data_IF_035133582496
#
_entry.id   IF_035133582496
#
_cell.length_a   1.000
_cell.length_b   1.000
_cell.length_c   1.000
_cell.angle_alpha   90.00
_cell.angle_beta   90.00
_cell.angle_gamma   90.00
#
_symmetry.space_group_name_H-M   'P 1'
#
loop_
_entity.id
_entity.type
_entity.pdbx_description
1 polymer ?
#
# COMPACT_ATOMS: atom_id res chain seq x y z
N UNK A 1 22.82 -5.51 -19.87
CA UNK A 1 23.03 -6.91 -19.38
C UNK A 1 22.14 -6.96 -18.05
N UNK A 2 21.32 -6.82 -18.08
CA UNK A 2 20.86 -6.98 -16.30
C UNK A 2 21.27 -8.46 -15.40
N UNK A 3 22.20 -8.02 -14.24
CA UNK A 3 22.98 -9.43 -14.03
C UNK A 3 22.29 -10.10 -13.05
N UNK A 4 22.36 -11.68 -13.52
CA UNK A 4 21.67 -13.22 -13.09
C UNK A 4 21.52 -12.19 -11.60
N UNK A 5 21.96 -11.67 -10.93
CA UNK A 5 21.80 -11.30 -9.40
C UNK A 5 20.63 -10.61 -8.85
N UNK A 6 20.00 -9.84 -9.91
CA UNK A 6 18.84 -9.07 -9.72
C UNK A 6 17.93 -9.37 -9.69
N UNK A 7 17.56 -10.70 -10.56
CA UNK A 7 16.86 -11.51 -10.64
C UNK A 7 16.63 -12.81 -10.01
N UNK A 8 17.52 -12.89 -8.91
CA UNK A 8 17.35 -14.36 -7.94
C UNK A 8 16.75 -13.89 -7.07
N UNK A 9 15.87 -15.54 -6.68
CA UNK A 9 15.02 -15.52 -5.71
C UNK A 9 15.19 -15.03 -4.77
N UNK A 10 16.55 -14.98 -4.18
CA UNK A 10 16.95 -14.21 -2.63
C UNK A 10 16.88 -13.16 -2.71
N UNK A 11 16.44 -12.38 -4.31
CA UNK A 11 16.39 -10.67 -3.61
C UNK A 11 15.38 -10.21 -3.31
N UNK A 12 14.05 -11.32 -4.37
CA UNK A 12 12.60 -10.98 -3.93
C UNK A 12 12.04 -10.96 -3.20
N UNK A 13 12.50 -12.31 -2.22
CA UNK A 13 12.38 -12.79 -0.56
C UNK A 13 12.64 -11.51 0.11
N UNK A 14 13.93 -10.85 0.03
CA UNK A 14 14.42 -9.99 0.62
C UNK A 14 13.63 -8.43 0.11
N UNK A 15 12.93 -8.10 -0.82
CA UNK A 15 12.51 -7.02 -0.73
C UNK A 15 11.08 -7.35 -0.70
N UNK A 16 10.93 -8.61 -0.52
CA UNK A 16 9.22 -8.91 0.12
C UNK A 16 8.95 -8.34 1.83
N UNK A 17 10.13 -8.87 2.22
CA UNK A 17 10.66 -8.62 3.52
C UNK A 17 10.54 -7.25 3.85
N UNK A 18 11.40 -6.52 3.33
CA UNK A 18 11.55 -5.26 3.85
C UNK A 18 10.01 -4.37 3.46
N UNK A 19 9.49 -4.49 2.60
CA UNK A 19 8.00 -4.28 2.19
C UNK A 19 6.77 -4.76 3.25
N UNK A 20 6.92 -6.00 3.94
CA UNK A 20 6.28 -6.18 4.71
C UNK A 20 6.50 -5.69 6.39
N UNK A 21 8.22 -5.26 6.39
CA UNK A 21 8.77 -4.78 7.66
C UNK A 21 7.83 -3.45 7.18
N UNK A 22 7.89 -2.61 6.51
CA UNK A 22 7.86 -0.91 6.05
C UNK A 22 5.74 -1.01 6.40
N UNK A 23 5.12 -1.83 6.10
CA UNK A 23 3.73 -1.69 5.99
C UNK A 23 3.30 -1.10 7.07
N UNK A 24 3.55 -1.75 8.21
CA UNK A 24 2.92 -1.08 9.70
C UNK A 24 2.98 0.21 10.11
N UNK A 25 4.20 0.72 9.70
CA UNK A 25 5.05 2.22 9.90
C UNK A 25 4.17 2.95 9.16
N UNK A 26 4.70 2.76 7.73
CA UNK A 26 3.85 3.75 6.86
C UNK A 26 2.43 3.80 6.95
N UNK A 27 2.00 2.44 7.40
CA UNK A 27 0.58 2.91 7.68
C UNK A 27 -0.38 3.98 8.99
N UNK A 28 0.79 3.52 9.78
CA UNK A 28 0.93 4.47 11.20
C UNK A 28 0.92 6.06 10.57
N UNK A 29 1.68 6.18 9.36
CA UNK A 29 2.51 7.48 9.52
C UNK A 29 1.11 8.27 8.39
N UNK A 30 0.20 7.16 7.59
CA UNK A 30 -0.20 7.47 6.58
C UNK A 30 -2.00 8.08 7.56
N UNK A 31 -2.09 7.44 8.56
CA UNK A 31 -3.75 6.75 9.14
C UNK A 31 -3.59 8.10 10.05
N UNK A 32 -2.56 8.93 10.96
CA UNK A 32 -2.27 9.72 11.61
C UNK A 32 -3.47 11.24 11.40
N UNK A 33 -2.85 11.26 10.21
CA UNK A 33 -3.38 12.70 9.43
C UNK A 33 -5.09 12.74 8.99
N UNK A 34 -5.43 11.94 9.28
CA UNK A 34 -6.99 11.35 8.50
C UNK A 34 -7.52 11.57 9.82
N UNK A 35 -7.16 10.70 10.83
CA UNK A 35 -7.41 10.13 12.20
C UNK A 35 -7.37 12.05 12.83
N UNK A 36 -6.39 12.55 12.88
CA UNK A 36 -6.35 14.30 13.72
C UNK A 36 -7.78 15.28 13.02
N UNK A 37 -8.07 15.04 11.36
CA UNK A 37 -8.94 15.93 11.20
C UNK A 37 -10.17 15.44 11.77
N UNK A 38 -10.49 13.96 11.57
CA UNK A 38 -12.15 13.49 11.98
C UNK A 38 -12.05 13.71 13.49
N UNK A 39 -11.02 13.74 14.49
CA UNK A 39 -11.15 13.74 15.57
C UNK A 39 -11.45 15.64 15.81
N UNK A 40 -11.16 16.15 15.31
CA UNK A 40 -11.25 17.80 15.36
C UNK A 40 -12.79 18.33 14.75
N UNK A 41 -13.19 17.18 13.56
CA UNK A 41 -14.44 17.91 13.67
C UNK A 41 -15.94 16.58 14.23
N UNK A 42 -15.42 16.01 15.09
CA UNK A 42 -16.30 14.73 16.08
C UNK A 42 -16.72 14.26 15.20
N UNK A 43 -16.38 13.65 14.12
CA UNK A 43 -16.30 11.88 13.44
C UNK A 43 -17.13 11.22 14.32
N UNK A 44 -18.18 10.79 14.27
CA UNK A 44 -18.67 9.24 14.56
C UNK A 44 -17.01 7.92 14.06
N UNK A 45 -16.95 7.12 15.38
CA UNK A 45 -16.26 6.22 15.56
C UNK A 45 -15.78 5.55 14.14
N UNK A 46 -17.12 4.98 14.01
CA UNK A 46 -17.36 4.35 12.62
C UNK A 46 -16.42 5.14 12.09
N UNK A 47 -17.22 5.89 11.36
CA UNK A 47 -16.62 7.19 9.55
C UNK A 47 -15.09 7.34 10.22
N UNK A 48 -14.69 7.56 11.45
CA UNK A 48 -13.48 8.00 11.75
C UNK A 48 -12.20 6.71 11.35
N UNK A 49 -12.40 5.06 11.59
CA UNK A 49 -11.91 4.30 11.39
C UNK A 49 -12.11 3.73 9.81
N UNK A 50 -12.97 3.94 9.48
CA UNK A 50 -13.26 3.41 8.29
C UNK A 50 -12.61 4.24 7.35
N UNK A 51 -12.73 5.73 7.41
CA UNK A 51 -11.98 6.70 6.66
C UNK A 51 -10.26 7.01 6.96
N UNK A 52 -9.88 6.62 8.25
CA UNK A 52 -8.39 6.78 8.45
C UNK A 52 -8.07 5.38 7.49
N UNK A 53 -8.41 4.35 7.75
CA UNK A 53 -7.71 2.89 7.17
C UNK A 53 -7.89 3.29 5.38
N UNK A 54 -9.27 3.93 4.70
CA UNK A 54 -9.68 3.62 3.65
C UNK A 54 -8.16 4.79 2.90
N UNK A 55 -8.02 5.92 3.62
CA UNK A 55 -6.90 6.87 3.40
C UNK A 55 -5.66 6.50 3.31
N UNK A 56 -5.12 5.78 4.56
CA UNK A 56 -3.92 5.27 4.66
C UNK A 56 -3.44 4.19 4.01
N UNK A 57 -4.52 2.93 3.85
CA UNK A 57 -4.23 1.70 2.63
C UNK A 57 -3.66 2.14 1.24
N UNK A 58 -4.39 2.91 1.04
CA UNK A 58 -3.56 3.70 -0.57
C UNK A 58 -2.38 4.05 -0.78
N UNK A 59 -1.94 5.10 0.20
CA UNK A 59 -1.05 5.59 0.57
C UNK A 59 0.09 4.68 0.79
N UNK A 60 0.15 3.72 1.91
CA UNK A 60 1.01 2.72 2.46
C UNK A 60 1.30 1.83 0.95
N UNK A 61 0.20 1.49 0.25
CA UNK A 61 0.69 0.63 -1.57
C UNK A 61 1.24 1.24 -2.43
N UNK A 62 1.33 3.08 -2.27
CA UNK A 62 1.64 3.64 -3.29
C UNK A 62 3.46 3.57 -2.78
N UNK A 63 3.81 3.88 -1.79
CA UNK A 63 5.34 4.01 -1.42
C UNK A 63 5.48 2.20 -1.49
N UNK A 64 4.95 1.22 -1.20
CA UNK A 64 5.15 -0.20 -1.67
C UNK A 64 5.71 -0.32 -2.68
N UNK A 65 4.89 0.33 -3.76
CA UNK A 65 4.73 0.06 -4.91
C UNK A 65 5.76 0.84 -5.56
N UNK A 66 6.29 1.83 -4.74
CA UNK A 66 7.56 2.50 -5.63
C UNK A 66 8.65 1.79 -5.55
N UNK A 67 8.90 1.48 -4.15
CA UNK A 67 10.08 0.72 -3.06
C UNK A 67 10.39 -0.34 -4.17
N UNK A 68 9.50 -0.98 -4.37
CA UNK A 68 9.71 -2.15 -5.60
C UNK A 68 10.10 -2.08 -6.99
N UNK A 69 9.52 -0.94 -7.29
CA UNK A 69 9.98 -0.05 -8.64
C UNK A 69 11.74 0.65 -8.83
N UNK A 70 11.69 0.92 -7.58
CA UNK A 70 13.36 1.35 -7.07
C UNK A 70 14.38 0.15 -7.37
N UNK A 71 13.94 -0.69 -6.62
CA UNK A 71 14.80 -1.89 -6.12
C UNK A 71 14.48 -2.67 -7.28
N UNK A 72 14.00 -2.80 -8.13
CA UNK A 72 14.26 -3.43 -9.55
C UNK A 72 13.83 -2.88 -11.27
N UNK A 73 13.67 -2.03 -10.91
CA UNK A 73 13.28 -1.47 -12.05
C UNK A 73 12.26 -1.50 -12.83
N UNK A 74 11.62 -0.94 -13.60
CA UNK A 74 10.14 -1.51 -14.33
C UNK A 74 9.66 -2.21 -14.86
N UNK A 75 11.00 -2.62 -15.66
CA UNK A 75 10.94 -3.98 -16.32
C UNK A 75 10.70 -5.40 -15.73
N UNK A 76 11.49 -4.88 -14.77
CA UNK A 76 11.80 -6.61 -13.92
C UNK A 76 10.45 -6.88 -12.88
N UNK A 77 9.97 -5.54 -12.41
CA UNK A 77 8.78 -5.60 -11.61
C UNK A 77 7.41 -6.86 -11.69
N UNK A 78 7.43 -6.71 -13.52
CA UNK A 78 6.72 -7.66 -13.62
C UNK A 78 6.91 -9.08 -12.98
N UNK A 79 8.25 -9.89 -13.29
CA UNK A 79 8.61 -11.00 -13.32
C UNK A 79 8.65 -11.04 -11.39
N UNK A 80 9.12 -9.86 -10.90
CA UNK A 80 8.47 -10.15 -9.05
C UNK A 80 6.85 -10.21 -8.97
N UNK A 81 6.27 -9.26 -9.50
CA UNK A 81 4.61 -9.60 -9.08
C UNK A 81 4.65 -11.34 -9.76
N UNK A 82 4.73 -11.72 -10.76
CA UNK A 82 4.34 -12.92 -10.92
C UNK A 82 4.96 -14.42 -10.03
N UNK A 83 6.20 -13.89 -9.37
CA UNK A 83 6.74 -14.56 -8.64
C UNK A 83 5.95 -14.85 -7.30
N UNK A 84 5.70 -13.65 -6.62
CA UNK A 84 4.56 -13.67 -5.56
C UNK A 84 3.54 -13.91 -5.61
N UNK A 85 2.86 -13.74 -6.80
CA UNK A 85 1.61 -14.87 -7.28
C UNK A 85 1.85 -16.04 -6.94
N UNK A 86 2.70 -16.59 -7.44
CA UNK A 86 3.31 -18.11 -7.48
C UNK A 86 3.47 -18.62 -5.97
N UNK A 87 4.16 -18.08 -4.97
CA UNK A 87 4.29 -18.40 -3.86
C UNK A 87 3.43 -17.49 -2.64
N UNK A 88 1.89 -17.45 -3.03
CA UNK A 88 0.78 -17.55 -2.10
C UNK A 88 1.07 -17.91 -0.68
N UNK A 89 1.64 -18.86 -0.01
CA UNK A 89 2.01 -18.47 1.31
C UNK A 89 3.10 -18.14 1.87
N UNK A 90 2.67 -16.67 3.08
CA UNK A 90 3.66 -16.40 3.50
C UNK A 90 3.91 -14.89 2.99
N UNK A 91 4.50 -15.05 2.05
CA UNK A 91 4.89 -13.36 1.49
C UNK A 91 3.96 -12.61 0.81
N UNK A 92 3.12 -13.25 -0.17
CA UNK A 92 2.20 -12.73 -1.21
C UNK A 92 0.69 -12.41 -0.47
N UNK A 93 0.32 -13.07 0.94
CA UNK A 93 -0.98 -12.95 1.42
C UNK A 93 -1.43 -11.43 1.25
N UNK A 94 -0.81 -10.83 1.84
CA UNK A 94 -1.17 -9.09 1.83
C UNK A 94 -1.33 -8.48 0.41
N UNK A 95 -0.07 -8.65 -0.37
CA UNK A 95 0.49 -8.29 -1.36
C UNK A 95 -0.12 -8.75 -3.07
N UNK A 96 -1.32 -8.64 -2.91
CA UNK A 96 -1.39 -9.25 -4.46
C UNK A 96 -1.39 -7.98 -5.37
N UNK A 97 -0.58 -8.66 -6.88
CA UNK A 97 -0.35 -7.49 -7.77
C UNK A 97 -1.84 -6.60 -7.82
N UNK A 98 -3.46 -7.10 -7.41
CA UNK A 98 -4.33 -6.36 -7.51
C UNK A 98 -3.94 -5.01 -7.01
N UNK A 99 -3.20 -4.75 -5.68
CA UNK A 99 -3.21 -3.68 -4.72
C UNK A 99 -2.52 -2.94 -5.59
N UNK A 100 -1.47 -3.17 -6.27
CA UNK A 100 -0.72 -2.41 -7.13
C UNK A 100 -0.89 -1.76 -8.33
N UNK A 101 -2.40 -1.88 -9.04
CA UNK A 101 -2.87 -0.76 -9.94
C UNK A 101 -3.10 0.31 -9.32
N UNK A 102 -2.70 1.32 -10.33
CA UNK A 102 -3.06 2.92 -9.79
C UNK A 102 -4.51 2.87 -9.91
N UNK A 103 -5.56 2.41 -10.44
CA UNK A 103 -6.64 3.00 -10.45
C UNK A 103 -7.30 2.39 -9.50
N UNK A 104 -6.87 0.92 -8.75
CA UNK A 104 -7.45 0.92 -7.36
C UNK A 104 -7.15 1.42 -6.30
N UNK A 105 -5.83 2.37 -6.21
CA UNK A 105 -5.51 3.08 -4.86
C UNK A 105 -5.76 4.32 -5.51
N UNK A 106 -6.77 4.86 -6.42
CA UNK A 106 -7.02 6.14 -6.81
C UNK A 106 -8.28 6.09 -6.69
N UNK A 107 -9.22 4.96 -6.32
CA UNK A 107 -10.58 5.05 -6.46
C UNK A 107 -10.58 4.74 -4.97
N UNK A 108 -10.10 4.35 -4.40
CA UNK A 108 -10.11 3.87 -2.54
C UNK A 108 -9.76 5.31 -1.97
N UNK A 109 -8.46 6.58 -2.71
CA UNK A 109 -8.45 7.56 -1.76
C UNK A 109 -9.60 8.27 -2.41
N UNK A 110 -10.34 8.66 -3.76
CA UNK A 110 -11.16 9.23 -3.88
C UNK A 110 -12.26 9.02 -2.78
N UNK A 111 -12.67 7.72 -2.79
CA UNK A 111 -13.53 7.16 -1.45
C UNK A 111 -13.31 7.60 0.01
N UNK A 112 -12.14 7.57 0.24
CA UNK A 112 -11.52 8.30 1.60
C UNK A 112 -11.73 9.80 1.67
N UNK A 113 -11.53 10.59 0.59
CA UNK A 113 -11.80 12.11 0.45
C UNK A 113 -13.48 12.36 0.06
N UNK A 114 -13.93 11.84 -0.28
CA UNK A 114 -15.70 11.44 0.23
C UNK A 114 -15.97 11.24 1.20
N UNK A 115 -15.70 10.50 2.26
CA UNK A 115 -16.02 10.06 2.91
C UNK A 115 -15.47 11.44 4.55
N UNK A 116 -14.64 12.16 3.73
CA UNK A 116 -14.06 13.09 4.92
C UNK A 116 -14.86 14.67 4.45
N UNK A 117 -14.90 14.48 3.83
CA UNK A 117 -15.80 15.62 3.00
C UNK A 117 -17.28 15.42 3.77
N UNK A 118 -17.98 14.62 3.43
CA UNK A 118 -19.56 14.20 3.97
C UNK A 118 -18.90 14.33 5.52
N UNK A 119 -18.07 13.56 6.79
CA UNK A 119 -17.74 13.97 7.59
C UNK A 119 -17.62 15.33 8.40
N UNK A 120 -17.14 16.44 7.22
CA UNK A 120 -16.84 17.70 7.95
C UNK A 120 -17.99 18.45 7.41
N UNK A 121 -19.07 17.84 6.43
CA UNK A 121 -20.81 18.74 6.38
C UNK A 121 -21.73 18.10 7.18
N UNK A 122 -21.47 16.94 7.35
CA UNK A 122 -22.68 16.41 8.64
C UNK A 122 -22.17 16.86 10.32
#
# INVERSE_FOLDING_TARGET
MASRKELSEQNFRRISWINILLTPPLFILFAWPYAIIGLWFDFPEFLLHAGTFLFAFPLTLTILHGHVTIALGALQRSQYYEWLVRRRWGFGFWIRPFYFTTRFRLILLIISLVVLITGIIL
#
